data_IF_609389094733
#
_entry.id   IF_609389094733
#
_cell.length_a   1.000
_cell.length_b   1.000
_cell.length_c   1.000
_cell.angle_alpha   90.00
_cell.angle_beta   90.00
_cell.angle_gamma   90.00
#
_symmetry.space_group_name_H-M   'P 1'
#
loop_
_entity.id
_entity.type
_entity.pdbx_description
1 polymer ?
#
# COMPACT_ATOMS: atom_id res chain seq x y z
N UNK A 1 8.97 -12.31 -8.02
CA UNK A 1 7.86 -13.01 -8.60
C UNK A 1 6.91 -12.46 -7.19
N UNK A 2 5.44 -12.11 -7.41
CA UNK A 2 4.28 -11.64 -6.96
C UNK A 2 3.57 -12.79 -6.16
N UNK A 3 3.15 -11.97 -4.65
CA UNK A 3 2.32 -13.12 -4.21
C UNK A 3 1.18 -12.12 -3.68
N UNK A 4 -0.01 -13.27 -4.21
CA UNK A 4 -1.50 -12.49 -3.87
C UNK A 4 -1.65 -11.74 -2.02
N UNK A 5 -1.98 -10.52 -1.99
CA UNK A 5 -2.09 -10.11 -0.53
C UNK A 5 -0.87 -8.93 -1.05
N UNK A 6 0.54 -9.07 -1.52
CA UNK A 6 1.59 -8.19 -1.82
C UNK A 6 1.32 -6.99 -2.07
N UNK A 7 1.78 -5.91 -1.30
CA UNK A 7 1.98 -4.37 -1.81
C UNK A 7 2.52 -4.09 -2.73
N UNK A 8 2.10 -3.08 -3.99
CA UNK A 8 2.85 -3.11 -5.08
C UNK A 8 2.81 -1.70 -6.01
N UNK A 9 3.33 -1.21 -6.25
CA UNK A 9 3.27 -0.10 -6.94
C UNK A 9 3.35 0.11 -8.38
N UNK A 10 2.73 0.48 -9.48
CA UNK A 10 2.42 0.56 -10.94
C UNK A 10 3.40 1.45 -11.37
N UNK A 11 4.43 0.52 -12.04
CA UNK A 11 5.60 1.90 -12.30
C UNK A 11 5.04 2.80 -13.81
N UNK A 12 3.54 2.27 -14.49
CA UNK A 12 2.89 3.25 -15.31
C UNK A 12 1.99 4.26 -14.65
N UNK A 13 1.75 4.00 -13.79
CA UNK A 13 1.08 5.23 -13.10
C UNK A 13 1.35 5.65 -11.67
N UNK A 14 2.63 5.36 -11.29
CA UNK A 14 2.95 5.15 -10.10
C UNK A 14 2.29 4.78 -8.86
N UNK A 15 0.89 4.23 -9.12
CA UNK A 15 -0.23 4.53 -8.29
C UNK A 15 0.39 3.41 -7.33
N UNK A 16 0.06 2.64 -5.98
CA UNK A 16 -0.19 1.85 -5.08
C UNK A 16 -1.28 1.18 -5.10
N UNK A 17 -1.12 -0.31 -4.79
CA UNK A 17 -1.92 -1.34 -4.80
C UNK A 17 -1.61 -2.74 -4.11
N UNK A 18 -2.70 -3.58 -4.27
CA UNK A 18 -2.17 -5.10 -3.61
C UNK A 18 -2.54 -5.85 -4.53
N UNK A 19 -1.97 -6.93 -4.87
CA UNK A 19 -1.76 -7.99 -5.79
C UNK A 19 -2.86 -8.73 -5.05
N UNK A 20 -4.23 -8.61 -5.70
CA UNK A 20 -5.53 -10.00 -5.61
C UNK A 20 -5.24 -11.64 -6.43
N UNK A 21 -4.67 -11.27 -7.47
CA UNK A 21 -4.89 -12.69 -8.26
C UNK A 21 -3.40 -12.74 -9.01
N UNK A 22 -2.96 -13.70 -8.89
CA UNK A 22 -1.92 -14.12 -9.93
C UNK A 22 -2.56 -15.26 -11.08
N UNK A 23 -2.35 -15.09 -12.57
CA UNK A 23 -2.60 -15.67 -13.28
C UNK A 23 -1.53 -16.28 -13.96
N UNK A 24 -1.64 -17.71 -14.54
CA UNK A 24 -0.44 -18.60 -14.98
C UNK A 24 -1.38 -19.53 -15.93
N UNK A 25 -0.44 -20.50 -16.62
CA UNK A 25 0.89 -20.45 -16.82
C UNK A 25 1.62 -19.59 -17.33
N UNK A 26 2.88 -19.14 -17.34
CA UNK A 26 3.70 -18.40 -18.21
C UNK A 26 3.07 -17.68 -19.27
N UNK A 27 2.85 -16.73 -19.20
CA UNK A 27 3.95 -15.49 -18.48
C UNK A 27 2.32 -14.81 -17.42
N UNK A 28 3.23 -14.41 -16.20
CA UNK A 28 2.12 -14.58 -15.14
C UNK A 28 1.43 -12.97 -15.23
N UNK A 29 0.53 -12.94 -14.97
CA UNK A 29 -0.92 -11.62 -15.39
C UNK A 29 -0.64 -11.05 -13.66
N UNK A 30 -0.67 -10.54 -13.04
CA UNK A 30 -0.81 -9.96 -12.07
C UNK A 30 -2.57 -8.92 -12.50
N UNK A 31 -3.29 -9.08 -11.16
CA UNK A 31 -4.17 -8.70 -10.94
C UNK A 31 -4.14 -7.66 -9.57
N UNK A 32 -3.80 -6.44 -10.13
CA UNK A 32 -3.78 -5.22 -8.84
C UNK A 32 -5.15 -4.30 -8.82
N UNK A 33 -5.44 -4.29 -7.36
CA UNK A 33 -6.32 -3.17 -6.68
C UNK A 33 -5.53 -2.43 -6.03
N UNK A 34 -5.91 -1.03 -6.69
CA UNK A 34 -4.96 0.51 -6.75
C UNK A 34 -6.05 0.94 -5.96
N UNK A 35 -5.26 1.80 -4.58
CA UNK A 35 -5.98 1.81 -3.56
C UNK A 35 -6.56 3.32 -4.13
N UNK A 36 -7.93 3.79 -3.90
CA UNK A 36 -8.47 4.81 -3.84
C UNK A 36 -7.33 6.13 -4.17
N UNK A 37 -7.19 7.40 -4.56
CA UNK A 37 -6.25 8.58 -4.17
C UNK A 37 -7.30 9.25 -2.81
N UNK A 38 -6.36 9.32 -2.04
CA UNK A 38 -6.58 10.31 -0.81
C UNK A 38 -7.28 11.41 -0.96
N UNK A 39 -8.88 11.27 -0.91
CA UNK A 39 -9.51 12.78 -1.60
C UNK A 39 -10.74 11.60 -2.29
N UNK A 40 -11.94 11.92 -2.14
CA UNK A 40 -13.38 12.19 -2.96
C UNK A 40 -13.45 10.76 -3.38
N UNK A 41 -13.94 9.81 -2.71
CA UNK A 41 -15.22 8.54 -2.74
C UNK A 41 -15.13 7.54 -4.41
N UNK A 42 -13.67 7.73 -4.70
CA UNK A 42 -13.39 7.72 -5.67
C UNK A 42 -13.68 5.66 -5.62
N UNK A 43 -13.78 4.86 -7.31
CA UNK A 43 -14.29 3.04 -7.03
C UNK A 43 -12.71 2.64 -6.77
N UNK A 44 -12.62 1.50 -6.56
CA UNK A 44 -11.18 0.88 -5.94
C UNK A 44 -10.77 0.29 -7.46
N UNK A 45 -9.52 1.00 -8.38
CA UNK A 45 -9.87 0.77 -9.55
C UNK A 45 -8.71 -0.67 -9.55
N UNK A 46 -8.89 -2.25 -10.76
CA UNK A 46 -8.41 -3.15 -10.47
C UNK A 46 -7.79 -2.84 -12.11
N UNK A 47 -6.31 -3.20 -12.00
CA UNK A 47 -5.88 -3.35 -12.91
C UNK A 47 -5.15 -4.54 -13.32
N UNK A 48 -4.55 -4.98 -14.58
CA UNK A 48 -3.32 -5.83 -14.97
C UNK A 48 -1.85 -5.49 -15.22
N UNK A 49 -1.56 -6.25 -14.71
CA UNK A 49 0.23 -5.94 -15.09
C UNK A 49 0.86 -6.96 -15.10
N UNK A 50 1.95 -6.94 -16.11
CA UNK A 50 2.90 -8.10 -15.97
C UNK A 50 3.92 -7.84 -14.70
N UNK A 51 5.26 -8.73 -14.55
CA UNK A 51 5.65 -8.69 -13.00
C UNK A 51 6.52 -7.46 -13.32
N UNK A 52 7.52 -7.33 -14.61
CA UNK A 52 8.30 -6.44 -14.80
C UNK A 52 7.62 -4.86 -14.66
N UNK A 53 6.03 -4.91 -14.69
CA UNK A 53 5.72 -3.18 -14.54
C UNK A 53 5.14 -3.05 -12.82
N UNK A 54 6.00 -3.69 -12.36
CA UNK A 54 5.60 -4.04 -10.75
C UNK A 54 6.83 -3.39 -10.22
N UNK A 55 6.80 -2.35 -8.75
CA UNK A 55 7.80 -2.01 -8.18
C UNK A 55 7.06 -2.82 -6.44
N UNK A 56 8.18 -2.34 -5.71
CA UNK A 56 7.97 -2.72 -3.95
C UNK A 56 7.55 -1.61 -3.20
N UNK A 57 6.13 -1.42 -3.00
CA UNK A 57 6.00 -0.47 -2.56
C UNK A 57 5.91 -0.57 -1.01
N UNK A 58 5.93 0.62 -0.15
CA UNK A 58 6.36 0.22 1.65
C UNK A 58 5.10 0.08 1.73
N UNK A 59 5.02 -0.97 2.97
CA UNK A 59 4.00 -1.51 3.78
C UNK A 59 3.57 -0.50 4.83
N UNK A 60 2.42 0.13 4.63
CA UNK A 60 1.84 1.23 5.40
C UNK A 60 1.42 0.63 6.87
N UNK A 61 2.45 0.58 7.37
CA UNK A 61 2.49 0.45 9.23
C UNK A 61 1.21 1.38 8.99
N UNK A 62 0.29 0.56 9.77
CA UNK A 62 -1.00 1.35 10.52
C UNK A 62 -0.11 2.50 11.69
N UNK A 63 -0.13 3.97 11.60
CA UNK A 63 -0.16 4.60 12.59
C UNK A 63 -1.02 4.48 13.65
N UNK A 64 -0.75 3.58 14.91
CA UNK A 64 -1.70 3.74 16.18
C UNK A 64 -1.81 5.01 16.63
N UNK A 65 -2.63 5.56 16.21
CA UNK A 65 -2.97 7.00 16.76
C UNK A 65 -3.06 6.72 18.49
N UNK A 66 -2.26 6.68 19.11
CA UNK A 66 -2.28 6.59 20.56
C UNK A 66 -1.11 6.16 21.38
N UNK A 67 0.08 6.77 21.19
CA UNK A 67 0.86 6.73 22.17
C UNK A 67 1.45 8.87 22.41
N UNK A 68 0.65 9.13 23.05
CA UNK A 68 1.32 10.51 23.57
C UNK A 68 1.86 10.24 25.03
N UNK A 69 3.44 10.61 25.09
CA UNK A 69 3.76 10.59 26.25
C UNK A 69 3.27 12.10 26.41
N UNK A 70 2.12 12.04 27.05
CA UNK A 70 2.08 13.20 28.10
C UNK A 70 2.41 13.23 28.97
N UNK A 71 3.47 14.38 29.62
CA UNK A 71 3.70 14.95 30.81
C UNK A 71 4.73 14.31 31.49
N UNK A 72 6.21 14.26 31.12
CA UNK A 72 6.71 14.66 32.05
C UNK A 72 7.17 16.04 33.44
N UNK A 73 6.27 15.94 34.14
CA UNK A 73 5.61 17.38 34.61
C UNK A 73 7.24 18.28 35.21
N UNK A 74 7.15 18.91 34.72
CA UNK A 74 8.74 19.72 35.53
C UNK A 74 8.08 20.46 36.97
N UNK A 75 8.87 19.72 37.53
CA UNK A 75 8.42 20.58 39.13
C UNK A 75 9.46 21.62 39.38
N UNK A 76 9.15 22.82 39.35
CA UNK A 76 9.52 23.75 39.87
C UNK A 76 8.95 23.68 41.43
N UNK A 77 10.76 23.69 41.47
CA UNK A 77 10.74 24.16 43.21
C UNK A 77 11.45 25.59 43.68
N UNK A 78 10.90 26.32 44.50
CA UNK A 78 11.14 27.14 45.39
C UNK A 78 12.66 26.82 45.82
#
# INVERSE_FOLDING_TARGET
MWGEGERVRDEKTGKAGTVVQVTGPAPFIYRVMLEAAAGDGAPPIMIYRYGHQLRGAPVRVPRSRGESPRGRGRPTRR
#
